data_IF_650461291611
#
_entry.id   IF_650461291611
#
_cell.length_a   1.000
_cell.length_b   1.000
_cell.length_c   1.000
_cell.angle_alpha   90.00
_cell.angle_beta   90.00
_cell.angle_gamma   90.00
#
_symmetry.space_group_name_H-M   'P 1'
#
loop_
_entity.id
_entity.type
_entity.pdbx_description
1 polymer ?
#
# COMPACT_ATOMS: atom_id res chain seq x y z
N UNK A 1 -10.68 -19.68 -5.91
CA UNK A 1 -10.19 -18.24 -5.45
C UNK A 1 -11.26 -16.81 -5.43
N UNK A 2 -10.99 -16.55 -4.44
CA UNK A 2 -12.25 -15.46 -4.38
C UNK A 2 -10.98 -14.16 -4.97
N UNK A 3 -11.85 -13.00 -5.62
CA UNK A 3 -11.63 -12.18 -6.25
C UNK A 3 -11.05 -11.30 -5.00
N UNK A 4 -10.02 -10.94 -5.10
CA UNK A 4 -9.66 -9.45 -3.43
C UNK A 4 -10.92 -8.46 -3.87
N UNK A 5 -11.39 -7.94 -2.83
CA UNK A 5 -12.27 -6.65 -3.16
C UNK A 5 -11.94 -5.51 -2.87
N UNK A 6 -11.55 -4.51 -3.66
CA UNK A 6 -11.37 -3.52 -3.91
C UNK A 6 -12.09 -2.08 -3.05
N UNK A 7 -11.99 -1.03 -2.41
CA UNK A 7 -12.60 0.10 -2.11
C UNK A 7 -11.48 0.77 -1.95
N UNK A 8 -12.25 2.15 -2.35
CA UNK A 8 -11.49 3.25 -1.81
C UNK A 8 -12.59 4.07 -0.82
N UNK A 9 -11.94 4.78 -0.03
CA UNK A 9 -12.58 5.64 1.11
C UNK A 9 -11.92 7.51 0.91
N UNK A 10 -13.30 8.02 0.76
CA UNK A 10 -13.10 9.55 0.63
C UNK A 10 -13.78 10.08 1.80
N UNK A 11 -13.42 10.78 2.86
CA UNK A 11 -14.16 11.94 4.09
C UNK A 11 -14.52 10.65 4.53
N UNK A 12 -15.76 10.57 4.57
CA UNK A 12 -16.74 9.21 5.12
C UNK A 12 -17.45 8.33 4.51
N UNK A 13 -17.53 8.12 3.28
CA UNK A 13 -17.63 7.67 2.10
C UNK A 13 -16.68 6.34 2.16
N UNK A 14 -17.15 5.04 1.53
CA UNK A 14 -16.47 3.69 0.78
C UNK A 14 -17.21 3.56 -0.86
N UNK A 15 -16.27 3.95 -1.63
CA UNK A 15 -16.78 3.35 -2.43
C UNK A 15 -15.77 1.81 -3.04
N UNK A 16 -17.08 0.59 -2.88
CA UNK A 16 -16.02 -0.34 -3.62
C UNK A 16 -16.10 0.14 -5.28
N UNK A 17 -14.91 -0.86 -5.48
CA UNK A 17 -14.13 -0.47 -6.79
C UNK A 17 -14.24 -2.23 -7.24
N UNK A 18 -14.71 -1.53 -9.15
CA UNK A 18 -14.31 -2.94 -10.05
C UNK A 18 -12.83 -2.37 -10.68
N UNK A 19 -12.32 -3.63 -11.33
CA UNK A 19 -10.52 -3.75 -11.35
C UNK A 19 -10.47 -2.24 -12.73
N UNK A 20 -11.73 -2.48 -13.30
CA UNK A 20 -11.72 -1.08 -14.67
C UNK A 20 -11.18 0.25 -13.79
N UNK A 21 -12.37 0.29 -12.50
CA UNK A 21 -12.36 1.63 -11.66
C UNK A 21 -11.04 1.81 -10.58
N UNK A 22 -10.33 0.23 -10.42
CA UNK A 22 -9.20 0.81 -9.44
C UNK A 22 -7.97 1.04 -10.39
N UNK A 23 -7.93 0.73 -11.67
CA UNK A 23 -6.83 0.90 -12.86
C UNK A 23 -7.06 2.35 -12.91
N UNK A 24 -8.27 2.88 -13.06
CA UNK A 24 -8.30 4.19 -13.29
C UNK A 24 -8.29 5.34 -12.35
N UNK A 25 -8.31 4.93 -11.17
CA UNK A 25 -7.66 5.50 -10.48
C UNK A 25 -6.34 5.81 -9.70
N UNK A 26 -5.62 4.45 -10.39
CA UNK A 26 -4.32 4.43 -10.25
C UNK A 26 -3.42 5.43 -10.74
N UNK A 27 -3.50 5.73 -12.34
CA UNK A 27 -3.06 6.98 -12.76
C UNK A 27 -3.57 8.22 -12.98
N UNK A 28 -5.00 8.69 -12.15
CA UNK A 28 -5.73 9.93 -12.68
C UNK A 28 -4.73 10.98 -11.83
N UNK A 29 -4.49 12.17 -12.42
CA UNK A 29 -3.86 12.88 -12.07
C UNK A 29 -4.43 13.96 -11.13
N UNK A 30 -5.78 13.63 -10.80
CA UNK A 30 -6.04 14.97 -9.80
C UNK A 30 -6.57 13.90 -8.50
N UNK A 31 -6.33 13.15 -8.61
CA UNK A 31 -6.17 12.13 -7.15
C UNK A 31 -4.70 11.83 -6.79
N UNK A 32 -4.91 11.70 -4.97
CA UNK A 32 -3.54 10.78 -4.47
C UNK A 32 -4.01 9.45 -3.92
N UNK A 33 -3.57 8.55 -3.48
CA UNK A 33 -4.16 7.19 -3.26
C UNK A 33 -3.06 7.29 -2.08
N UNK A 34 -3.02 7.32 -0.90
CA UNK A 34 -3.00 6.70 0.11
C UNK A 34 -2.94 5.14 0.21
N UNK A 35 -1.76 4.09 0.51
CA UNK A 35 -2.48 2.60 0.09
C UNK A 35 -1.97 1.65 1.25
N UNK A 36 -2.71 0.60 1.61
CA UNK A 36 -1.84 -0.14 2.71
C UNK A 36 -0.79 -0.82 2.15
N UNK A 37 -0.71 -1.19 1.03
CA UNK A 37 0.14 -2.22 0.18
C UNK A 37 0.08 -1.66 -0.87
N UNK A 38 1.16 -1.41 -1.74
CA UNK A 38 1.37 -0.93 -3.08
C UNK A 38 1.55 -2.01 -4.30
N UNK A 39 2.77 -2.77 -3.66
CA UNK A 39 2.90 -3.74 -4.30
C UNK A 39 1.67 -4.49 -5.55
N UNK A 40 0.45 -5.30 -5.06
CA UNK A 40 -0.36 -5.45 -6.06
C UNK A 40 -1.14 -4.51 -6.82
N UNK A 41 -1.10 -3.26 -6.24
CA UNK A 41 -2.05 -1.53 -7.30
C UNK A 41 -0.96 -1.92 -8.46
N UNK A 42 0.30 -1.77 -7.92
CA UNK A 42 1.64 -1.22 -9.19
C UNK A 42 1.75 -2.27 -10.05
N UNK A 43 1.47 -3.84 -9.60
CA UNK A 43 1.33 -4.78 -10.93
C UNK A 43 0.05 -5.05 -11.58
N UNK A 44 -1.38 -4.17 -11.04
CA UNK A 44 -2.25 -4.02 -11.69
C UNK A 44 -1.99 -3.08 -13.15
N UNK A 45 -1.56 -1.42 -12.05
CA UNK A 45 -1.41 -0.32 -13.20
C UNK A 45 -0.26 -0.63 -14.71
N UNK A 46 0.68 -1.52 -14.16
CA UNK A 46 1.87 -1.81 -15.34
C UNK A 46 1.14 -2.72 -15.95
N UNK A 47 0.56 -3.88 -15.57
CA UNK A 47 -0.45 -4.68 -16.45
C UNK A 47 -1.10 -3.86 -17.64
N UNK A 48 -1.86 -2.63 -17.16
CA UNK A 48 -3.11 -1.79 -17.95
C UNK A 48 -2.01 -1.25 -18.80
N UNK A 49 -0.94 -0.99 -18.81
CA UNK A 49 0.45 0.44 -19.36
C UNK A 49 0.51 1.50 -18.55
N UNK A 50 0.00 1.40 -17.45
CA UNK A 50 -0.16 2.70 -16.50
C UNK A 50 1.56 2.29 -15.28
N UNK A 51 1.66 3.75 -14.90
CA UNK A 51 2.56 3.52 -13.36
C UNK A 51 2.76 3.87 -12.26
N UNK A 52 0.93 3.70 -12.27
CA UNK A 52 0.35 3.75 -10.79
C UNK A 52 1.06 5.17 -9.77
N UNK A 53 0.77 6.51 -10.93
CA UNK A 53 1.15 7.32 -10.57
C UNK A 53 0.47 8.51 -9.56
N UNK A 54 -0.62 7.77 -8.81
CA UNK A 54 -1.13 8.62 -7.66
C UNK A 54 -1.36 8.13 -6.85
N UNK A 55 -0.51 6.76 -6.47
CA UNK A 55 0.11 6.19 -4.71
C UNK A 55 1.20 7.06 -5.00
N UNK A 56 0.92 8.01 -3.48
CA UNK A 56 1.76 8.79 -3.17
C UNK A 56 2.58 7.64 -1.49
N UNK A 57 1.47 6.92 -0.97
CA UNK A 57 2.31 6.30 0.22
C UNK A 57 1.70 4.97 0.22
N UNK A 58 2.36 4.15 1.21
CA UNK A 58 2.54 3.03 1.25
C UNK A 58 2.28 2.40 2.57
N UNK A 59 1.45 2.24 3.23
CA UNK A 59 0.89 2.13 4.62
C UNK A 59 2.25 0.99 5.45
N UNK A 60 2.21 -0.35 4.27
CA UNK A 60 2.79 -1.42 4.72
C UNK A 60 4.40 -1.26 4.99
N UNK A 61 4.96 -0.40 3.96
CA UNK A 61 6.34 0.11 4.31
C UNK A 61 6.41 0.85 5.15
N UNK A 62 5.31 1.69 5.30
CA UNK A 62 5.83 2.80 6.69
C UNK A 62 6.32 1.66 7.92
N UNK A 63 5.02 0.42 7.81
CA UNK A 63 4.70 -0.33 9.03
C UNK A 63 6.02 -0.86 9.30
N UNK A 64 6.94 -1.64 7.95
CA UNK A 64 7.98 -2.39 8.28
C UNK A 64 8.81 -1.32 8.81
N UNK A 65 9.16 0.08 8.23
CA UNK A 65 9.99 0.87 8.29
C UNK A 65 9.96 1.04 9.90
N UNK A 66 8.68 1.75 10.80
CA UNK A 66 9.01 1.44 11.84
C UNK A 66 8.68 0.56 12.85
N UNK A 67 8.58 -0.85 12.54
CA UNK A 67 8.65 -1.98 13.55
C UNK A 67 9.53 -3.43 12.35
N UNK A 68 10.71 -3.04 11.75
CA UNK A 68 10.99 -4.41 10.77
C UNK A 68 11.23 -5.55 11.58
N UNK A 69 10.92 -6.02 13.02
CA UNK A 69 11.18 -7.06 13.71
C UNK A 69 9.38 -8.06 13.42
N UNK A 70 8.23 -6.91 13.30
CA UNK A 70 7.58 -8.31 13.08
C UNK A 70 6.96 -8.94 12.15
N UNK A 71 6.78 -10.14 12.30
CA UNK A 71 6.73 -11.26 10.98
C UNK A 71 5.08 -10.82 10.37
N UNK A 72 4.61 -9.74 10.16
CA UNK A 72 3.26 -9.59 9.35
C UNK A 72 2.99 -8.25 9.62
N UNK A 73 2.64 -7.83 8.57
CA UNK A 73 2.12 -5.98 8.38
C UNK A 73 0.86 -6.47 8.13
N UNK A 74 -0.22 -6.13 8.55
CA UNK A 74 -1.71 -6.71 8.40
C UNK A 74 -2.58 -5.29 8.69
N UNK A 75 -3.85 -4.46 8.24
CA UNK A 75 -4.35 -3.46 9.05
C UNK A 75 -4.99 -3.77 10.51
N UNK A 76 -5.73 -5.09 10.32
CA UNK A 76 -5.97 -5.59 11.69
C UNK A 76 -5.27 -5.40 13.01
N UNK A 77 -3.71 -5.83 12.36
CA UNK A 77 -3.20 -5.46 14.02
C UNK A 77 -2.40 -4.14 13.70
N UNK A 78 -2.27 -3.51 12.76
CA UNK A 78 -1.76 -2.10 13.06
C UNK A 78 -2.80 -1.73 13.79
N UNK A 79 -3.93 -1.65 13.45
CA UNK A 79 -5.30 -0.26 14.02
C UNK A 79 -4.91 -0.32 15.60
N UNK A 80 -5.09 -1.66 16.53
CA UNK A 80 -4.89 -1.66 17.96
C UNK A 80 -3.68 -1.32 18.42
N UNK A 81 -2.16 -1.34 17.52
CA UNK A 81 -0.80 -0.84 18.04
C UNK A 81 -0.99 0.18 17.94
N UNK A 82 -1.37 1.09 17.02
CA UNK A 82 -1.70 2.30 17.08
C UNK A 82 -2.83 3.07 17.15
N UNK A 83 -3.79 2.51 17.78
CA UNK A 83 -5.22 2.84 18.58
C UNK A 83 -5.98 3.87 18.12
N UNK A 84 -5.75 3.30 16.48
CA UNK A 84 -6.48 4.18 15.14
C UNK A 84 -7.95 4.38 15.73
N UNK A 85 -8.59 5.84 15.44
CA UNK A 85 -9.74 6.05 15.94
C UNK A 85 -10.96 5.73 14.99
N UNK A 86 -11.84 5.24 14.62
CA UNK A 86 -12.94 5.38 13.80
C UNK A 86 -13.77 6.42 13.60
N UNK A 87 -13.29 6.65 12.20
CA UNK A 87 -14.11 8.18 11.83
C UNK A 87 -15.70 8.36 11.39
N UNK A 88 -15.66 6.57 10.84
CA UNK A 88 -17.10 6.32 10.59
C UNK A 88 -17.14 4.72 10.76
N UNK A 89 -18.35 4.40 10.73
CA UNK A 89 -18.54 2.70 10.56
C UNK A 89 -18.82 2.51 9.23
N UNK A 90 -18.62 0.95 8.71
CA UNK A 90 -18.83 0.68 7.58
C UNK A 90 -19.11 -0.54 7.97
N UNK A 91 -20.85 -1.61 7.80
CA UNK A 91 -20.45 -2.93 8.21
C UNK A 91 -20.07 -3.82 6.99
N UNK A 92 -19.74 -3.18 6.04
CA UNK A 92 -19.30 -4.48 4.82
C UNK A 92 -17.32 -4.35 4.81
N UNK A 93 -17.22 -2.83 4.71
CA UNK A 93 -15.78 -2.78 5.32
C UNK A 93 -15.03 -2.12 6.57
N UNK A 94 -15.34 -3.07 7.83
CA UNK A 94 -15.19 -2.67 9.42
C UNK A 94 -13.74 -1.61 9.69
N UNK A 95 -12.62 -2.00 8.81
CA UNK A 95 -11.87 -1.34 8.72
C UNK A 95 -11.59 -0.07 8.15
N UNK A 96 -12.69 0.13 7.20
CA UNK A 96 -12.25 1.63 6.75
C UNK A 96 -12.66 2.84 6.66
N UNK A 97 -13.20 2.48 8.35
CA UNK A 97 -13.14 4.01 8.77
C UNK A 97 -11.89 4.48 9.74
N UNK A 98 -11.05 3.48 10.15
CA UNK A 98 -9.85 3.78 10.90
C UNK A 98 -8.84 3.98 10.10
N UNK A 99 -8.84 3.81 8.43
CA UNK A 99 -7.81 3.73 7.58
C UNK A 99 -7.26 5.52 7.48
N UNK A 100 -7.66 6.55 7.74
CA UNK A 100 -7.41 7.95 7.49
C UNK A 100 -6.50 7.93 8.38
N UNK A 101 -7.27 7.47 10.07
CA UNK A 101 -6.47 7.86 11.83
C UNK A 101 -4.92 7.14 11.76
N UNK A 102 -5.10 6.02 11.06
CA UNK A 102 -4.33 4.61 11.12
C UNK A 102 -3.16 5.14 10.06
N UNK A 103 -3.10 5.93 8.94
CA UNK A 103 -2.01 6.23 8.37
C UNK A 103 -1.63 7.67 8.74
N UNK A 104 -2.74 8.54 9.55
CA UNK A 104 -1.99 9.92 9.80
C UNK A 104 -1.18 9.51 10.85
N UNK A 105 -1.36 8.65 11.77
CA UNK A 105 -0.78 8.09 12.92
C UNK A 105 0.71 7.52 12.53
N UNK A 106 0.71 6.84 11.24
CA UNK A 106 1.72 6.03 10.86
C UNK A 106 2.91 7.27 10.38
N UNK A 107 2.45 8.09 9.54
CA UNK A 107 2.58 9.31 9.06
C UNK A 107 3.60 9.87 10.12
N UNK A 108 2.80 10.76 11.24
CA UNK A 108 3.09 10.97 12.09
C UNK A 108 4.62 10.72 12.89
N UNK A 109 4.62 9.52 13.30
CA UNK A 109 5.81 8.56 13.83
C UNK A 109 6.43 8.26 13.15
N UNK A 110 7.10 8.31 11.15
CA UNK A 110 7.74 8.61 10.87
C UNK A 110 8.66 9.99 11.10
N UNK A 111 8.02 10.94 10.98
CA UNK A 111 8.27 12.23 11.22
C UNK A 111 9.29 12.46 12.93
N UNK A 112 7.80 11.23 13.90
CA UNK A 112 8.96 11.73 15.09
C UNK A 112 10.33 10.82 15.23
N UNK A 113 10.17 9.79 13.91
CA UNK A 113 11.77 9.08 14.25
C UNK A 113 12.92 9.90 13.55
N UNK A 114 12.28 11.20 12.70
CA UNK A 114 13.27 11.11 11.75
C UNK A 114 13.42 10.53 10.05
N UNK A 115 12.34 9.83 9.42
CA UNK A 115 12.83 8.85 9.34
C UNK A 115 11.76 9.58 7.99
N UNK A 116 11.59 10.63 7.78
CA UNK A 116 10.95 11.11 6.65
C UNK A 116 11.32 11.42 4.82
N UNK A 117 13.05 11.58 5.10
CA UNK A 117 14.14 11.44 3.91
C UNK A 117 14.28 10.42 3.49
N UNK A 118 14.11 9.06 4.52
CA UNK A 118 14.35 7.59 4.27
C UNK A 118 13.45 7.11 3.38
N UNK A 119 12.04 7.30 4.16
CA UNK A 119 10.97 6.79 3.21
C UNK A 119 10.68 7.33 2.15
N UNK A 120 10.53 8.68 1.96
CA UNK A 120 10.12 9.37 0.71
C UNK A 120 11.11 9.26 -0.92
N UNK A 121 12.59 9.25 -0.52
CA UNK A 121 13.42 9.13 -0.92
C UNK A 121 14.35 7.88 -1.75
N UNK A 122 14.00 6.74 -0.49
CA UNK A 122 14.24 5.83 -0.85
C UNK A 122 13.76 4.63 -0.83
N UNK A 123 12.96 4.44 0.06
CA UNK A 123 12.03 3.26 0.50
C UNK A 123 10.55 3.67 -0.35
N UNK A 124 10.17 4.21 -0.45
CA UNK A 124 9.16 4.55 -1.43
C UNK A 124 9.27 4.38 -2.80
N UNK A 125 10.31 5.11 -3.47
CA UNK A 125 10.45 4.74 -4.89
C UNK A 125 11.06 3.72 -4.89
N UNK A 126 11.58 2.78 -4.44
CA UNK A 126 12.47 1.12 -4.28
C UNK A 126 11.04 0.32 -4.79
N UNK A 127 10.10 0.55 -3.98
CA UNK A 127 9.14 -0.52 -4.09
C UNK A 127 8.14 -0.47 -5.80
N UNK A 128 8.48 0.78 -6.13
CA UNK A 128 7.98 1.11 -7.74
C UNK A 128 8.76 0.44 -8.69
N UNK A 129 10.26 0.29 -8.32
CA UNK A 129 10.87 -0.12 -9.25
C UNK A 129 11.20 -1.47 -8.79
N UNK A 130 10.89 -1.93 -8.11
CA UNK A 130 11.12 -3.61 -7.44
C UNK A 130 9.51 -4.19 -8.29
N UNK A 131 8.11 -3.23 -8.46
CA UNK A 131 7.18 -3.43 -8.92
C UNK A 131 7.36 -3.89 -10.87
N UNK A 132 8.31 -2.84 -11.55
CA UNK A 132 8.98 -2.79 -12.69
C UNK A 132 9.56 -3.89 -12.59
N UNK A 133 10.30 -4.38 -12.02
CA UNK A 133 11.60 -5.20 -12.24
C UNK A 133 10.63 -6.35 -12.65
N UNK A 134 9.87 -6.39 -11.04
CA UNK A 134 9.10 -7.78 -11.31
C UNK A 134 8.06 -8.36 -12.41
N UNK A 135 7.31 -7.37 -13.19
CA UNK A 135 6.99 -7.36 -14.20
C UNK A 135 7.03 -7.79 -15.51
N UNK A 136 8.34 -6.90 -15.74
CA UNK A 136 9.29 -7.09 -17.24
C UNK A 136 10.21 -8.75 -17.27
N UNK A 137 9.91 -8.91 -16.38
CA UNK A 137 10.74 -10.91 -16.09
C UNK A 137 11.68 -10.61 -16.48
N UNK A 138 12.51 -9.91 -15.87
CA UNK A 138 14.26 -10.49 -15.70
C UNK A 138 14.19 -11.84 -15.82
N UNK A 139 14.50 -12.83 -17.30
CA UNK A 139 14.56 -13.80 -16.83
C UNK A 139 15.75 -14.46 -16.04
N UNK A 140 15.34 -14.94 -14.59
CA UNK A 140 15.61 -15.33 -13.74
C UNK A 140 15.06 -16.84 -13.90
N UNK A 141 15.72 -17.75 -13.43
CA UNK A 141 15.76 -19.13 -13.08
C UNK A 141 14.84 -19.33 -12.08
N UNK A 142 13.60 -19.69 -12.04
CA UNK A 142 12.80 -19.47 -10.71
C UNK A 142 13.64 -20.20 -9.60
N UNK A 143 14.45 -21.28 -9.94
CA UNK A 143 14.76 -21.31 -8.63
C UNK A 143 16.22 -20.69 -8.01
N UNK A 144 16.57 -19.60 -9.12
CA UNK A 144 17.64 -18.83 -8.44
C UNK A 144 17.12 -17.34 -7.80
N UNK A 145 15.57 -17.48 -8.31
CA UNK A 145 14.95 -16.33 -7.79
C UNK A 145 14.50 -16.77 -6.48
N UNK A 146 13.96 -18.26 -6.06
CA UNK A 146 13.57 -18.55 -4.27
C UNK A 146 14.42 -18.46 -3.91
N UNK A 147 16.07 -18.43 -4.46
CA UNK A 147 17.08 -19.00 -3.30
C UNK A 147 17.73 -17.39 -2.78
N UNK A 148 17.33 -16.31 -3.89
CA UNK A 148 17.61 -14.71 -3.73
C UNK A 148 16.51 -14.14 -2.44
N UNK A 149 15.24 -14.80 -2.65
CA UNK A 149 14.27 -14.67 -1.67
C UNK A 149 14.84 -15.16 -0.30
N UNK A 150 15.21 -16.69 -0.19
CA UNK A 150 15.58 -16.99 1.06
C UNK A 150 16.63 -16.64 2.13
N UNK A 151 17.37 -15.64 1.18
CA UNK A 151 18.57 -15.23 1.64
C UNK A 151 18.46 -13.58 2.60
#
# INVERSE_FOLDING_TARGET
>A
MQPEAWYAVQDTTVYPLSEEELVSLLDDPKVTLDVFDSAPLYARAMAAGSWGSSIVWDGKLAAYLLDASASKYQISELIPAYKAAAAFTCTDYPDAGRLADLFARMKAEITACGEDALYNEIEFPLAQVLADMTRTGVLVDKDLSLIHISE
#
